data_IF_755762576718
#
_entry.id   IF_755762576718
#
_cell.length_a   1.000
_cell.length_b   1.000
_cell.length_c   1.000
_cell.angle_alpha   90.00
_cell.angle_beta   90.00
_cell.angle_gamma   90.00
#
_symmetry.space_group_name_H-M   'P 1'
#
loop_
_entity.id
_entity.type
_entity.pdbx_description
1 polymer ?
#
# COMPACT_ATOMS: atom_id res chain seq x y z
N UNK A 1 3.46 -15.10 -4.76
CA UNK A 1 4.97 -14.28 -4.73
C UNK A 1 5.31 -15.17 -3.48
N UNK A 2 6.49 -15.08 -3.50
CA UNK A 2 7.36 -15.59 -2.39
C UNK A 2 7.56 -14.30 -1.25
N UNK A 3 7.72 -14.57 -0.12
CA UNK A 3 7.54 -13.68 1.11
C UNK A 3 8.67 -12.68 1.14
N UNK A 4 8.76 -11.76 0.86
CA UNK A 4 9.66 -10.66 1.08
C UNK A 4 10.11 -10.27 2.33
N UNK A 5 11.37 -10.79 2.56
CA UNK A 5 11.76 -10.40 3.82
C UNK A 5 12.29 -8.67 4.41
N UNK A 6 12.08 -8.45 5.64
CA UNK A 6 11.79 -6.45 5.58
C UNK A 6 12.96 -5.87 5.41
N UNK A 7 14.66 -7.32 5.37
CA UNK A 7 15.63 -6.24 5.03
C UNK A 7 15.79 -5.94 3.52
N UNK A 8 15.05 -7.19 2.56
CA UNK A 8 15.24 -6.77 1.06
C UNK A 8 13.78 -5.65 0.67
N UNK A 9 13.14 -5.61 1.11
CA UNK A 9 12.22 -4.66 1.37
C UNK A 9 12.72 -3.21 1.53
N UNK A 10 13.57 -2.95 2.78
CA UNK A 10 13.89 -2.20 2.98
C UNK A 10 15.19 -1.29 1.93
N UNK A 11 15.80 -2.56 1.42
CA UNK A 11 16.87 -2.09 0.55
C UNK A 11 15.98 -1.45 -0.90
N UNK A 12 15.12 -2.14 -1.09
CA UNK A 12 14.70 -1.59 -2.57
C UNK A 12 14.02 -0.18 -2.22
N UNK A 13 13.53 0.19 -1.10
CA UNK A 13 13.39 1.43 -1.01
C UNK A 13 14.22 2.70 -0.55
N UNK A 14 15.56 2.29 -0.12
CA UNK A 14 16.68 2.33 0.22
C UNK A 14 17.29 2.75 -1.30
N UNK A 15 17.18 1.97 -2.11
CA UNK A 15 17.81 2.66 -3.38
C UNK A 15 17.17 3.04 -4.43
N UNK A 16 15.60 3.24 -4.41
CA UNK A 16 14.44 3.55 -4.63
C UNK A 16 15.05 5.45 -4.75
N UNK A 17 15.12 5.92 -3.16
CA UNK A 17 15.26 6.96 -2.71
C UNK A 17 16.37 7.30 -3.39
N UNK A 18 17.91 6.80 -3.18
CA UNK A 18 18.97 7.16 -3.44
C UNK A 18 18.95 7.43 -4.80
N UNK A 19 18.43 7.06 -6.15
CA UNK A 19 17.65 7.33 -7.42
C UNK A 19 17.26 8.37 -7.27
N UNK A 20 16.88 9.12 -6.72
CA UNK A 20 16.00 10.06 -6.64
C UNK A 20 14.16 10.12 -7.27
N UNK A 21 13.88 8.87 -7.11
CA UNK A 21 13.06 8.23 -7.09
C UNK A 21 11.93 8.52 -5.95
N UNK A 22 10.52 8.58 -5.93
CA UNK A 22 10.06 8.38 -4.66
C UNK A 22 9.15 6.94 -4.68
N UNK A 23 9.06 6.71 -3.31
CA UNK A 23 8.35 5.39 -2.79
C UNK A 23 6.82 5.40 -2.67
N UNK A 24 6.39 5.35 -3.56
CA UNK A 24 5.08 5.44 -3.47
C UNK A 24 4.33 4.15 -2.62
N UNK A 25 2.84 4.74 -1.59
CA UNK A 25 2.29 3.38 -0.79
C UNK A 25 0.68 3.78 -1.18
N UNK A 26 0.16 2.94 -1.20
CA UNK A 26 -1.37 2.67 -1.32
C UNK A 26 -2.30 2.21 -0.32
N UNK A 27 -3.31 3.13 -0.22
CA UNK A 27 -4.09 2.32 0.54
C UNK A 27 -5.13 1.25 -0.15
N UNK A 28 -5.38 -0.08 0.47
CA UNK A 28 -6.42 -0.99 -0.11
C UNK A 28 -7.17 -1.24 0.59
N UNK A 29 -8.67 -1.22 0.43
CA UNK A 29 -9.92 -1.56 1.04
C UNK A 29 -10.56 -2.51 0.56
N UNK A 30 -10.20 -3.14 -0.62
CA UNK A 30 -10.33 -4.27 -0.97
C UNK A 30 -9.47 -5.05 -2.10
N UNK A 31 -9.60 -7.11 -2.13
CA UNK A 31 -8.24 -7.00 -3.17
C UNK A 31 -8.40 -6.28 -4.64
N UNK A 32 -9.89 -6.01 -5.12
CA UNK A 32 -9.54 -5.50 -6.31
C UNK A 32 -9.35 -4.16 -6.30
N UNK A 33 -9.35 -3.70 -4.90
CA UNK A 33 -8.24 -1.94 -4.74
C UNK A 33 -6.47 -2.20 -5.00
N UNK A 34 -6.05 -3.56 -4.41
CA UNK A 34 -4.99 -4.19 -4.33
C UNK A 34 -4.24 -4.86 -5.47
N UNK A 35 -5.40 -5.35 -6.17
CA UNK A 35 -4.31 -5.67 -7.41
C UNK A 35 -4.40 -4.83 -8.46
N UNK A 36 -5.17 -4.07 -8.46
CA UNK A 36 -5.02 -2.48 -9.06
C UNK A 36 -3.64 -1.65 -8.94
N UNK A 37 -3.95 -1.75 -7.25
CA UNK A 37 -2.78 -0.93 -7.15
C UNK A 37 -0.80 -1.49 -7.20
N UNK A 38 -1.15 -3.15 -7.34
CA UNK A 38 -0.07 -3.90 -7.81
C UNK A 38 0.64 -3.54 -9.31
N UNK A 39 -0.62 -3.50 -10.14
CA UNK A 39 -0.39 -3.28 -11.79
C UNK A 39 -0.23 -1.99 -12.18
N UNK A 40 -0.48 -1.45 -10.98
CA UNK A 40 -0.41 0.19 -11.48
C UNK A 40 1.57 0.65 -10.68
N UNK A 41 2.20 -0.57 -10.09
CA UNK A 41 3.68 -0.34 -9.90
C UNK A 41 3.74 0.33 -8.69
N UNK A 42 2.89 0.00 -7.59
CA UNK A 42 2.99 0.53 -5.86
C UNK A 42 3.88 -0.17 -5.43
N UNK A 43 4.95 0.77 -4.46
CA UNK A 43 5.84 -0.24 -3.89
C UNK A 43 5.42 -0.72 -2.64
N UNK A 44 4.62 0.01 -2.15
CA UNK A 44 3.49 -0.95 -0.96
C UNK A 44 2.19 -1.03 -0.72
N UNK A 45 1.50 -1.57 -0.14
CA UNK A 45 0.49 -1.82 0.20
C UNK A 45 -0.27 -1.38 1.60
N UNK A 46 -0.78 -0.58 1.53
CA UNK A 46 -1.62 -0.21 3.55
C UNK A 46 -2.71 -0.78 3.29
N UNK A 47 -3.39 -1.64 4.44
CA UNK A 47 -4.87 -1.80 4.52
C UNK A 47 -4.88 -1.80 6.26
N UNK A 48 -5.73 -1.30 5.95
CA UNK A 48 -6.88 -0.69 7.59
C UNK A 48 -8.13 -0.57 7.50
N UNK A 49 -8.90 -0.06 8.70
CA UNK A 49 -10.39 -0.30 8.63
C UNK A 49 -11.08 0.76 7.96
N UNK A 50 -10.42 1.92 7.87
CA UNK A 50 -11.18 3.28 7.11
C UNK A 50 -10.82 2.22 5.42
N UNK A 51 -9.84 1.79 5.11
CA UNK A 51 -10.09 1.34 3.93
C UNK A 51 -10.77 0.79 3.60
N UNK A 52 -11.57 -0.46 4.21
CA UNK A 52 -12.69 -1.67 4.27
C UNK A 52 -13.89 -0.38 4.14
N UNK A 53 -14.36 0.69 4.80
CA UNK A 53 -15.13 1.56 5.29
C UNK A 53 -15.34 2.63 4.12
N UNK A 54 -14.40 3.00 3.67
CA UNK A 54 -14.10 3.93 2.10
C UNK A 54 -14.75 2.92 0.72
N UNK A 55 -14.36 1.70 0.90
CA UNK A 55 -15.02 1.02 0.05
C UNK A 55 -16.28 0.92 0.44
N UNK A 56 -17.16 1.00 0.89
CA UNK A 56 -18.24 0.75 1.70
C UNK A 56 -19.50 1.79 1.62
N UNK A 57 -18.63 3.25 0.99
CA UNK A 57 -19.22 4.19 0.67
C UNK A 57 -19.43 5.04 2.18
N UNK A 58 -18.11 4.90 3.24
CA UNK A 58 -18.47 5.70 4.70
C UNK A 58 -17.18 6.38 4.47
N UNK A 59 -17.41 7.25 5.37
CA UNK A 59 -16.13 8.76 5.66
C UNK A 59 -14.76 7.82 6.40
N UNK A 60 -13.70 8.60 5.64
CA UNK A 60 -12.15 7.63 6.64
C UNK A 60 -12.37 7.71 7.87
N UNK A 61 -13.14 8.99 8.75
CA UNK A 61 -13.04 8.81 10.29
C UNK A 61 -13.95 7.60 10.59
N UNK A 62 -15.22 6.57 10.36
CA UNK A 62 -15.45 5.62 10.32
C UNK A 62 -14.45 5.00 10.94
N UNK A 63 -13.40 4.52 11.01
CA UNK A 63 -12.26 3.91 11.51
C UNK A 63 -11.74 4.04 12.91
N UNK A 64 -12.02 5.29 13.29
CA UNK A 64 -11.82 5.85 14.78
C UNK A 64 -12.29 5.41 16.22
N UNK A 65 -13.43 4.47 15.93
CA UNK A 65 -14.36 3.99 16.97
C UNK A 65 -13.67 2.78 17.56
#
# INVERSE_FOLDING_TARGET
MPAISRSVALANFRKQISSGTAVIGAGAGTGISAKCAEAGGVDIIIIYNSGRYRMAGRGSLSGLM
#
